data_IF_673588114895
#
_entry.id   IF_673588114895
#
_cell.length_a   1.000
_cell.length_b   1.000
_cell.length_c   1.000
_cell.angle_alpha   90.00
_cell.angle_beta   90.00
_cell.angle_gamma   90.00
#
_symmetry.space_group_name_H-M   'P 1'
#
loop_
_entity.id
_entity.type
_entity.pdbx_description
1 polymer ?
#
# COMPACT_ATOMS: atom_id res chain seq x y z
N UNK A 1 88.93 -65.87 64.91
CA UNK A 1 87.52 -65.72 65.70
C UNK A 1 87.61 -64.47 65.00
N UNK A 2 86.59 -63.53 64.05
CA UNK A 2 85.68 -62.71 63.46
C UNK A 2 85.97 -61.19 64.43
N UNK A 3 86.46 -60.14 63.64
CA UNK A 3 85.55 -59.24 63.71
C UNK A 3 86.15 -57.69 62.86
N UNK A 4 85.84 -57.32 62.10
CA UNK A 4 85.71 -55.46 61.49
C UNK A 4 86.84 -55.03 61.40
N UNK A 5 87.32 -54.63 60.25
CA UNK A 5 87.92 -53.52 59.90
C UNK A 5 86.70 -52.39 59.65
N UNK A 6 86.73 -51.13 60.62
CA UNK A 6 85.84 -50.36 60.34
C UNK A 6 87.25 -49.11 60.12
N UNK A 7 87.24 -48.99 58.77
CA UNK A 7 88.30 -47.30 58.50
C UNK A 7 87.44 -46.01 58.88
N UNK A 8 87.91 -45.39 59.94
CA UNK A 8 87.37 -44.08 60.53
C UNK A 8 88.16 -43.12 59.61
N UNK A 9 87.82 -42.64 58.45
CA UNK A 9 87.70 -41.69 58.31
C UNK A 9 87.52 -40.42 58.33
N UNK A 10 88.13 -40.15 59.04
CA UNK A 10 87.93 -38.12 59.62
C UNK A 10 88.42 -37.27 58.61
N UNK A 11 87.25 -37.04 57.95
CA UNK A 11 86.31 -35.21 56.97
C UNK A 11 87.28 -34.26 57.65
N UNK A 12 88.77 -33.72 57.53
CA UNK A 12 88.97 -32.30 57.76
C UNK A 12 87.33 -31.58 57.15
N UNK A 13 87.33 -30.35 58.23
CA UNK A 13 86.47 -29.45 57.53
C UNK A 13 87.23 -28.60 56.65
N UNK A 14 86.36 -28.66 55.00
CA UNK A 14 86.99 -27.64 54.24
C UNK A 14 87.39 -26.04 54.63
N UNK A 15 88.24 -25.82 54.76
CA UNK A 15 89.06 -24.10 54.62
C UNK A 15 88.33 -23.35 53.90
N UNK A 16 87.94 -22.17 54.42
CA UNK A 16 86.75 -20.95 53.98
C UNK A 16 87.07 -20.81 53.06
N UNK A 17 88.22 -20.58 51.94
CA UNK A 17 88.84 -20.46 50.88
C UNK A 17 88.53 -21.27 49.85
N UNK A 18 88.26 -22.63 50.20
CA UNK A 18 87.81 -23.54 49.52
C UNK A 18 86.11 -23.53 49.04
N UNK A 19 85.40 -22.92 50.30
CA UNK A 19 84.28 -23.09 50.04
C UNK A 19 83.53 -21.58 49.41
N UNK A 20 84.47 -20.80 49.54
CA UNK A 20 84.50 -19.64 48.34
C UNK A 20 84.36 -19.85 47.16
N UNK A 21 85.79 -21.00 47.29
CA UNK A 21 86.27 -21.22 45.68
C UNK A 21 84.68 -22.43 44.55
N UNK A 22 84.13 -23.43 45.81
CA UNK A 22 83.25 -23.69 45.45
C UNK A 22 82.01 -23.48 45.23
N UNK A 23 81.75 -22.37 46.13
CA UNK A 23 80.61 -21.61 46.08
C UNK A 23 80.48 -20.32 44.59
N UNK A 24 81.56 -20.00 44.48
CA UNK A 24 82.04 -19.14 42.60
C UNK A 24 81.69 -20.18 41.78
N UNK A 25 82.61 -21.27 41.42
CA UNK A 25 82.29 -22.33 40.82
C UNK A 25 80.64 -22.77 40.37
N UNK A 26 80.12 -23.18 41.62
CA UNK A 26 78.84 -23.43 41.36
C UNK A 26 77.94 -22.12 41.30
N UNK A 27 78.03 -21.22 40.92
CA UNK A 27 77.69 -19.79 40.65
C UNK A 27 77.66 -19.61 39.14
N UNK A 28 79.20 -19.66 39.11
CA UNK A 28 79.41 -19.55 37.28
C UNK A 28 78.45 -20.95 36.56
N UNK A 29 79.04 -22.24 36.75
CA UNK A 29 78.54 -23.28 36.52
C UNK A 29 76.88 -23.23 36.45
N UNK A 30 76.23 -22.63 37.31
CA UNK A 30 74.57 -22.31 37.03
C UNK A 30 74.41 -21.22 36.08
N UNK A 31 75.46 -20.14 36.06
CA UNK A 31 74.90 -19.44 35.13
C UNK A 31 75.86 -19.63 33.59
N UNK A 32 76.63 -20.22 33.64
CA UNK A 32 76.34 -21.19 32.07
C UNK A 32 75.13 -22.04 31.78
N UNK A 33 74.92 -22.78 33.11
CA UNK A 33 74.12 -24.01 32.66
C UNK A 33 72.53 -23.28 31.92
N UNK A 34 72.37 -22.05 32.90
CA UNK A 34 71.51 -20.80 32.37
C UNK A 34 71.36 -20.69 31.05
N UNK A 35 72.55 -20.00 30.81
CA UNK A 35 73.15 -19.22 29.76
C UNK A 35 72.48 -20.49 28.34
N UNK A 36 73.15 -21.24 28.79
CA UNK A 36 72.94 -22.54 27.45
C UNK A 36 71.42 -22.97 27.26
N UNK A 37 70.70 -22.97 28.86
CA UNK A 37 69.31 -23.27 28.52
C UNK A 37 68.11 -22.37 27.60
N UNK A 38 68.77 -20.85 28.16
CA UNK A 38 68.13 -19.86 27.17
C UNK A 38 68.65 -20.10 25.69
N UNK A 39 69.71 -20.34 25.03
CA UNK A 39 69.48 -20.89 24.15
C UNK A 39 68.81 -21.84 23.20
N UNK A 40 68.06 -22.88 24.29
CA UNK A 40 67.40 -24.16 23.64
C UNK A 40 66.15 -24.20 23.13
N UNK A 41 66.05 -22.67 23.55
CA UNK A 41 64.41 -21.99 23.39
C UNK A 41 64.27 -22.54 21.64
N UNK A 42 62.78 -22.85 21.42
CA UNK A 42 61.99 -22.74 20.04
C UNK A 42 61.95 -21.78 19.66
N UNK A 43 62.09 -21.02 18.88
CA UNK A 43 61.48 -19.67 18.10
C UNK A 43 59.97 -20.10 17.59
N UNK A 44 59.48 -19.16 17.85
CA UNK A 44 57.71 -19.68 17.15
C UNK A 44 57.58 -17.85 17.08
N UNK A 45 57.43 -17.70 15.22
CA UNK A 45 56.59 -16.13 15.08
C UNK A 45 55.09 -16.49 15.04
N UNK A 46 54.55 -15.39 15.73
CA UNK A 46 52.92 -14.81 15.81
C UNK A 46 53.19 -14.04 15.19
N UNK A 47 51.99 -14.22 14.06
CA UNK A 47 50.99 -13.36 13.02
C UNK A 47 49.63 -13.08 13.35
N UNK A 48 49.35 -11.78 14.31
CA UNK A 48 48.12 -11.40 14.37
C UNK A 48 48.09 -10.08 13.98
N UNK A 49 46.31 -10.69 13.16
CA UNK A 49 45.93 -9.48 12.08
C UNK A 49 47.37 -9.45 11.06
N UNK A 50 47.76 -7.85 11.11
CA UNK A 50 49.00 -7.51 10.64
C UNK A 50 50.13 -7.11 11.56
N UNK A 51 50.04 -7.71 13.16
CA UNK A 51 50.99 -7.83 13.61
C UNK A 51 51.62 -8.52 13.73
N UNK A 52 52.97 -9.00 13.58
CA UNK A 52 54.30 -10.11 13.62
C UNK A 52 54.98 -10.08 14.96
N UNK A 53 55.33 -10.94 15.63
CA UNK A 53 56.52 -10.79 16.87
C UNK A 53 56.74 -12.12 17.48
N UNK A 54 57.94 -12.45 17.74
CA UNK A 54 58.35 -13.99 17.82
C UNK A 54 58.97 -13.84 19.66
N UNK A 55 58.08 -15.32 19.89
CA UNK A 55 58.19 -15.38 20.83
C UNK A 55 59.63 -16.89 21.71
N UNK A 56 60.38 -16.70 22.20
CA UNK A 56 60.92 -17.71 22.72
C UNK A 56 60.63 -18.89 23.58
N UNK A 57 60.68 -20.15 23.54
CA UNK A 57 59.94 -21.01 24.92
C UNK A 57 60.67 -22.44 24.93
N UNK A 58 60.49 -22.97 25.69
CA UNK A 58 60.66 -24.54 25.86
C UNK A 58 59.71 -25.20 26.17
N UNK A 59 58.67 -24.79 25.62
CA UNK A 59 57.06 -25.46 26.35
C UNK A 59 56.98 -26.97 25.25
N UNK A 60 56.57 -27.50 25.15
CA UNK A 60 56.36 -29.03 24.12
C UNK A 60 55.24 -28.49 23.24
N UNK A 61 54.11 -27.83 23.48
CA UNK A 61 53.28 -27.49 22.64
C UNK A 61 52.51 -26.08 22.86
N UNK A 62 51.83 -26.31 21.84
CA UNK A 62 51.09 -24.48 21.82
C UNK A 62 50.87 -24.02 22.57
N UNK A 63 49.63 -24.86 23.41
CA UNK A 63 49.07 -24.45 24.37
C UNK A 63 49.77 -24.53 25.38
N UNK A 64 51.16 -24.88 25.85
CA UNK A 64 52.01 -24.63 26.84
C UNK A 64 52.55 -23.34 26.62
N UNK A 65 53.11 -22.96 25.18
CA UNK A 65 53.52 -21.68 24.75
C UNK A 65 52.79 -21.12 24.97
N UNK A 66 51.34 -20.45 24.77
CA UNK A 66 50.55 -19.93 25.14
C UNK A 66 50.25 -19.09 26.45
N UNK A 67 50.44 -20.41 27.74
CA UNK A 67 50.64 -20.33 28.93
C UNK A 67 51.83 -19.65 29.92
N UNK A 68 52.83 -19.82 29.07
CA UNK A 68 54.21 -19.63 29.92
C UNK A 68 54.41 -17.82 29.24
N UNK A 69 53.85 -17.92 27.95
CA UNK A 69 53.64 -16.13 27.12
C UNK A 69 52.61 -15.56 27.58
N UNK A 70 51.28 -16.18 28.71
CA UNK A 70 50.47 -15.22 29.16
C UNK A 70 49.67 -14.62 28.00
N UNK A 71 49.60 -15.43 26.90
CA UNK A 71 49.00 -14.73 25.70
C UNK A 71 47.20 -15.10 25.75
N UNK A 72 46.38 -14.21 25.89
CA UNK A 72 44.99 -14.46 26.25
C UNK A 72 44.49 -14.79 25.03
N UNK A 73 44.47 -15.95 24.78
CA UNK A 73 43.96 -16.61 23.37
C UNK A 73 42.23 -17.29 23.63
N UNK A 74 41.24 -16.14 23.19
CA UNK A 74 40.02 -16.82 23.58
C UNK A 74 39.47 -18.07 22.76
N UNK A 75 38.54 -18.90 23.57
CA UNK A 75 37.93 -19.97 22.97
C UNK A 75 37.53 -19.90 21.35
N UNK A 76 36.93 -18.12 20.82
CA UNK A 76 36.64 -18.26 19.54
C UNK A 76 37.48 -17.92 18.73
N UNK A 77 38.34 -17.54 19.17
CA UNK A 77 39.76 -17.13 18.24
C UNK A 77 40.44 -18.34 17.33
N UNK A 78 40.70 -18.07 16.36
CA UNK A 78 41.29 -18.87 15.15
C UNK A 78 43.05 -19.03 15.50
N UNK A 79 43.45 -20.21 15.27
CA UNK A 79 44.85 -21.00 15.57
C UNK A 79 45.27 -21.42 14.17
N UNK A 80 46.15 -21.08 13.54
CA UNK A 80 46.72 -22.10 12.30
C UNK A 80 46.97 -23.30 12.61
N UNK A 81 47.23 -23.58 14.03
CA UNK A 81 47.81 -24.74 14.78
C UNK A 81 46.72 -25.28 15.38
N UNK A 82 46.95 -26.47 15.88
CA UNK A 82 46.29 -27.08 16.61
C UNK A 82 47.10 -26.63 18.04
N UNK A 83 46.29 -26.60 19.18
CA UNK A 83 46.37 -26.13 20.81
C UNK A 83 47.58 -27.41 21.25
N UNK A 84 46.88 -28.77 20.89
CA UNK A 84 48.34 -29.75 21.44
C UNK A 84 49.28 -30.13 20.41
N UNK A 85 49.56 -29.46 18.96
CA UNK A 85 50.54 -29.30 18.25
C UNK A 85 51.72 -28.88 19.16
N UNK A 86 52.62 -29.77 18.37
CA UNK A 86 54.45 -29.75 18.90
C UNK A 86 54.88 -28.39 18.75
N UNK A 87 55.36 -27.65 19.77
CA UNK A 87 56.52 -26.51 19.24
C UNK A 87 57.99 -27.16 18.55
N UNK A 88 57.91 -26.85 17.32
CA UNK A 88 59.08 -27.21 16.78
C UNK A 88 59.86 -25.59 16.60
N UNK A 89 61.36 -25.44 16.03
CA UNK A 89 61.91 -24.48 15.95
C UNK A 89 61.65 -23.93 14.57
N UNK A 90 61.63 -22.31 14.56
CA UNK A 90 60.93 -21.53 13.54
C UNK A 90 59.27 -22.06 13.16
N UNK A 91 58.94 -22.50 14.24
CA UNK A 91 57.27 -22.61 13.23
C UNK A 91 56.94 -21.02 13.63
N UNK A 92 56.00 -21.26 12.42
CA UNK A 92 54.76 -19.85 11.93
C UNK A 92 53.63 -20.19 12.84
N UNK A 93 52.75 -19.13 13.43
CA UNK A 93 51.50 -19.11 14.19
C UNK A 93 50.40 -18.04 14.09
N UNK A 94 49.63 -18.08 12.92
CA UNK A 94 48.92 -17.20 12.68
C UNK A 94 47.87 -17.68 13.62
N UNK A 95 47.47 -16.52 14.35
CA UNK A 95 45.80 -16.05 15.32
C UNK A 95 45.30 -14.80 14.80
N UNK A 96 44.02 -15.18 14.80
CA UNK A 96 43.27 -14.41 14.05
C UNK A 96 41.75 -14.33 15.69
N UNK A 97 41.95 -12.95 16.10
CA UNK A 97 41.02 -12.93 17.09
C UNK A 97 39.71 -12.94 16.81
N UNK A 98 38.98 -13.40 17.12
CA UNK A 98 37.20 -13.73 17.27
C UNK A 98 36.62 -12.15 17.96
N UNK A 99 35.71 -11.61 17.02
CA UNK A 99 34.84 -10.59 17.37
C UNK A 99 33.67 -10.64 17.21
N UNK A 100 32.46 -10.47 18.90
CA UNK A 100 31.83 -10.58 18.63
C UNK A 100 30.90 -9.25 17.93
N UNK A 101 30.05 -9.59 16.69
CA UNK A 101 29.22 -8.74 16.03
C UNK A 101 27.61 -9.15 16.23
N UNK A 102 27.40 -8.04 15.51
CA UNK A 102 25.04 -8.27 15.58
C UNK A 102 25.60 -8.29 13.90
N UNK A 103 24.99 -9.26 13.24
CA UNK A 103 24.59 -9.28 11.73
C UNK A 103 23.00 -9.19 11.31
N UNK A 104 22.41 -8.32 11.05
CA UNK A 104 20.70 -8.26 10.74
C UNK A 104 21.06 -8.60 9.14
N UNK A 105 20.05 -9.60 9.12
CA UNK A 105 19.61 -9.82 7.57
C UNK A 105 17.86 -9.59 7.84
N UNK A 106 17.25 -8.86 7.17
CA UNK A 106 16.18 -8.63 6.74
C UNK A 106 14.96 -7.87 7.85
N UNK A 107 16.26 -6.95 8.88
CA UNK A 107 15.67 -6.45 10.32
C UNK A 107 15.33 -7.66 11.04
N UNK A 108 16.02 -9.36 10.96
CA UNK A 108 16.56 -9.84 12.34
C UNK A 108 17.70 -10.10 12.49
N UNK A 109 17.80 -9.77 13.49
CA UNK A 109 19.32 -9.37 14.52
C UNK A 109 19.60 -10.56 14.95
N UNK A 110 20.68 -11.21 15.18
CA UNK A 110 21.69 -11.92 15.23
C UNK A 110 23.38 -11.63 16.06
N UNK A 111 23.46 -12.19 17.34
CA UNK A 111 25.13 -11.95 17.44
C UNK A 111 25.95 -13.51 17.25
N UNK A 112 26.84 -12.52 16.45
CA UNK A 112 27.46 -13.95 15.97
C UNK A 112 29.54 -13.32 16.13
N UNK A 113 29.79 -14.66 16.45
CA UNK A 113 31.62 -14.59 16.22
C UNK A 113 32.39 -14.59 15.66
N UNK A 114 33.11 -13.80 15.12
CA UNK A 114 34.00 -13.64 13.65
C UNK A 114 35.50 -13.48 13.70
N UNK A 115 36.14 -14.35 12.80
CA UNK A 115 37.46 -14.00 12.74
C UNK A 115 37.76 -13.36 11.19
N UNK A 116 36.45 -12.76 10.33
CA UNK A 116 36.35 -12.32 9.19
C UNK A 116 37.16 -10.81 9.31
N UNK A 117 38.30 -10.54 8.21
CA UNK A 117 38.44 -9.35 8.39
C UNK A 117 37.85 -8.00 7.94
N UNK A 118 37.05 -8.84 7.04
CA UNK A 118 36.11 -7.32 6.24
C UNK A 118 34.74 -8.26 5.86
N UNK A 119 33.60 -6.77 6.29
CA UNK A 119 32.67 -7.42 6.18
C UNK A 119 32.06 -7.93 4.85
N UNK A 120 32.48 -7.79 4.26
CA UNK A 120 32.16 -8.55 2.68
C UNK A 120 32.41 -10.61 2.91
N UNK A 121 33.42 -10.48 3.86
CA UNK A 121 33.90 -12.11 4.43
C UNK A 121 32.86 -12.31 5.10
N UNK A 122 32.38 -11.38 6.40
CA UNK A 122 31.42 -11.71 7.03
C UNK A 122 30.09 -12.23 6.76
N UNK A 123 29.53 -11.33 5.07
CA UNK A 123 28.41 -11.77 4.79
C UNK A 123 28.84 -12.70 3.68
N UNK A 124 29.22 -12.96 3.34
CA UNK A 124 29.84 -14.48 2.83
C UNK A 124 29.55 -15.63 3.60
N UNK A 125 30.21 -16.04 4.49
CA UNK A 125 30.44 -16.72 5.78
C UNK A 125 29.16 -16.97 6.63
N UNK A 126 28.17 -15.68 6.26
CA UNK A 126 26.53 -15.89 6.30
C UNK A 126 25.81 -16.35 5.30
N UNK A 127 26.33 -16.62 4.56
CA UNK A 127 25.70 -17.36 3.05
C UNK A 127 24.51 -16.90 2.65
N UNK A 128 24.76 -14.99 3.01
CA UNK A 128 24.04 -14.34 2.26
C UNK A 128 24.97 -13.79 0.68
N UNK A 129 24.28 -14.25 -0.45
CA UNK A 129 25.02 -13.23 -1.80
C UNK A 129 24.02 -12.02 -2.02
N UNK A 130 25.34 -11.06 -2.39
CA UNK A 130 24.85 -9.71 -2.25
C UNK A 130 24.36 -9.09 -3.85
N UNK A 131 23.07 -9.19 -3.79
CA UNK A 131 22.26 -8.70 -5.24
C UNK A 131 22.62 -7.08 -5.59
N UNK A 132 22.53 -6.45 -6.85
CA UNK A 132 22.85 -5.64 -7.55
C UNK A 132 22.27 -4.53 -6.84
N UNK A 133 21.10 -4.57 -6.01
CA UNK A 133 19.71 -3.72 -5.35
C UNK A 133 19.97 -3.98 -3.77
N UNK A 134 20.80 -4.80 -3.73
CA UNK A 134 20.37 -5.06 -1.93
C UNK A 134 21.25 -3.89 -1.16
N UNK A 135 20.60 -3.73 0.27
CA UNK A 135 21.69 -2.74 0.92
C UNK A 135 22.35 -2.96 2.18
N UNK A 136 23.44 -2.72 2.03
CA UNK A 136 24.20 -3.21 3.28
C UNK A 136 24.85 -1.72 3.92
N UNK A 137 24.64 -1.70 5.49
CA UNK A 137 24.46 -0.24 6.09
C UNK A 137 26.14 -0.45 5.75
N UNK A 138 26.68 -0.77 6.09
CA UNK A 138 28.80 -1.33 5.34
C UNK A 138 29.40 -1.41 4.11
N UNK A 139 30.45 -0.64 4.20
CA UNK A 139 31.07 -1.50 2.69
C UNK A 139 31.59 -2.95 3.10
N UNK A 140 31.95 -3.71 1.94
CA UNK A 140 32.32 -4.61 1.46
C UNK A 140 33.85 -4.53 2.21
N UNK A 141 34.16 -3.89 1.75
CA UNK A 141 35.92 -3.64 2.21
C UNK A 141 35.97 -3.01 3.95
N UNK A 142 35.09 -3.00 4.63
CA UNK A 142 35.17 -2.26 5.70
C UNK A 142 35.83 -3.48 6.85
N UNK A 143 36.57 -3.29 7.69
CA UNK A 143 37.32 -3.93 8.58
C UNK A 143 36.17 -4.10 9.62
N UNK A 144 35.91 -5.27 10.15
CA UNK A 144 35.56 -5.51 11.58
C UNK A 144 36.03 -5.17 12.23
N UNK A 145 35.32 -4.83 13.25
CA UNK A 145 35.24 -4.59 14.66
C UNK A 145 34.46 -4.85 16.02
N UNK A 146 34.87 -5.52 16.74
CA UNK A 146 34.17 -5.76 18.07
C UNK A 146 32.90 -4.85 17.96
N UNK A 147 32.05 -5.60 18.63
CA UNK A 147 30.41 -4.96 18.84
C UNK A 147 29.80 -4.32 17.74
N UNK A 148 30.47 -3.98 16.42
CA UNK A 148 30.14 -4.03 14.65
C UNK A 148 28.50 -4.19 14.78
N UNK A 149 27.88 -3.81 14.16
CA UNK A 149 26.39 -4.11 13.63
C UNK A 149 26.63 -3.85 12.20
N UNK A 150 26.28 -5.14 10.87
CA UNK A 150 26.17 -5.02 10.03
C UNK A 150 24.85 -5.31 9.78
N UNK A 151 23.83 -4.71 8.88
CA UNK A 151 22.42 -5.12 8.47
C UNK A 151 22.52 -4.51 7.05
N UNK A 152 21.82 -6.24 6.68
CA UNK A 152 21.71 -6.53 5.10
C UNK A 152 20.61 -6.71 5.13
N UNK A 153 19.72 -5.50 3.68
CA UNK A 153 18.56 -5.64 3.48
C UNK A 153 18.60 -6.36 1.79
N UNK A 154 17.65 -7.22 1.72
CA UNK A 154 17.35 -8.35 0.83
C UNK A 154 16.72 -7.27 -0.34
N UNK A 155 16.76 -6.92 -1.21
CA UNK A 155 15.83 -5.98 -2.52
C UNK A 155 14.94 -7.36 -3.29
N UNK A 156 13.51 -6.26 -3.25
CA UNK A 156 12.42 -7.39 -4.49
C UNK A 156 11.92 -6.47 -4.75
N UNK A 157 10.95 -7.01 -5.85
CA UNK A 157 10.88 -6.57 -6.85
C UNK A 157 9.13 -6.34 -6.54
N UNK A 158 8.62 -4.64 -6.78
CA UNK A 158 7.46 -4.20 -6.64
C UNK A 158 6.71 -3.91 -7.87
N UNK A 159 5.94 -4.22 -8.41
CA UNK A 159 5.17 -3.93 -9.70
C UNK A 159 4.36 -2.46 -9.22
N UNK A 160 4.53 -1.80 -10.20
CA UNK A 160 4.00 -0.84 -10.20
C UNK A 160 2.81 -0.39 -11.68
N UNK A 161 1.32 -0.17 -11.13
CA UNK A 161 0.77 -0.34 -12.10
C UNK A 161 0.11 1.17 -13.03
N UNK A 162 0.15 1.88 -14.14
CA UNK A 162 -0.19 3.20 -14.31
C UNK A 162 -1.03 3.46 -15.13
N UNK A 163 -2.00 3.07 -15.49
CA UNK A 163 -3.06 3.32 -16.97
C UNK A 163 -3.08 2.04 -17.69
N UNK A 164 -2.57 1.60 -16.75
CA UNK A 164 -2.34 0.08 -17.67
C UNK A 164 -0.96 -0.66 -18.15
N UNK A 165 0.01 0.60 -18.19
CA UNK A 165 1.19 -0.47 -17.91
C UNK A 165 1.74 -0.72 -16.81
N UNK A 166 2.62 -1.89 -16.88
CA UNK A 166 3.40 -2.13 -15.75
C UNK A 166 4.92 -1.59 -15.50
N UNK A 167 5.16 -1.43 -14.57
CA UNK A 167 6.84 -1.38 -14.72
C UNK A 167 7.42 -1.72 -13.12
N UNK A 168 8.00 -2.63 -13.01
CA UNK A 168 8.86 -3.47 -11.87
C UNK A 168 9.92 -2.77 -11.37
N UNK A 169 9.94 -2.40 -9.65
CA UNK A 169 10.82 -1.97 -9.40
C UNK A 169 11.53 -2.77 -8.01
N UNK A 170 12.80 -2.79 -8.61
CA UNK A 170 13.52 -3.43 -6.83
C UNK A 170 13.95 -2.53 -6.06
N UNK A 171 13.36 -2.88 -4.97
CA UNK A 171 13.42 -1.89 -4.13
C UNK A 171 13.84 -2.73 -2.37
N UNK A 172 14.66 -2.06 -1.53
CA UNK A 172 14.57 -2.35 -0.28
C UNK A 172 13.93 -1.58 1.21
N UNK A 173 13.22 -0.90 0.57
CA UNK A 173 11.95 -0.07 1.30
C UNK A 173 10.51 -0.58 1.44
N UNK A 174 10.01 -0.71 2.33
CA UNK A 174 9.04 -1.25 2.27
C UNK A 174 7.47 -0.34 2.24
N UNK A 175 7.71 0.87 1.85
CA UNK A 175 6.76 2.08 1.58
C UNK A 175 6.25 2.49 0.49
N UNK A 176 5.28 2.29 0.27
CA UNK A 176 4.96 2.87 -1.18
C UNK A 176 5.08 3.52 -1.85
N UNK A 177 4.66 4.95 -0.93
CA UNK A 177 5.21 6.05 -1.10
C UNK A 177 6.43 6.20 -2.22
N UNK A 178 7.74 6.00 -0.92
CA UNK A 178 8.98 5.79 -1.52
C UNK A 178 8.99 5.16 -2.55
N UNK A 179 9.07 4.04 -3.03
CA UNK A 179 8.84 3.09 -4.04
C UNK A 179 8.70 3.90 -5.19
N UNK A 180 7.60 4.61 -5.47
CA UNK A 180 6.90 5.62 -6.23
C UNK A 180 8.04 6.52 -6.97
N UNK A 181 8.69 7.06 -5.44
CA UNK A 181 9.55 8.13 -5.84
C UNK A 181 10.77 7.32 -6.80
N UNK A 182 11.32 6.63 -6.39
CA UNK A 182 12.55 5.90 -6.37
C UNK A 182 12.17 4.98 -8.03
N UNK A 183 11.01 5.26 -8.36
CA UNK A 183 10.55 4.37 -9.78
C UNK A 183 10.46 5.81 -10.65
N UNK A 184 10.70 7.15 -10.05
CA UNK A 184 10.98 8.31 -10.77
C UNK A 184 9.43 8.82 -11.28
N UNK A 185 8.36 8.08 -10.04
CA UNK A 185 6.64 8.35 -10.59
C UNK A 185 6.09 9.50 -10.29
N UNK A 186 5.64 10.31 -10.42
CA UNK A 186 5.34 11.93 -9.56
C UNK A 186 3.64 11.77 -9.50
N UNK A 187 3.16 11.85 -8.37
CA UNK A 187 1.65 12.03 -8.24
C UNK A 187 1.13 13.95 -8.74
N UNK A 188 0.30 13.61 -9.26
CA UNK A 188 -0.63 15.08 -9.67
C UNK A 188 -1.22 15.20 -8.27
N UNK A 189 -1.75 16.33 -7.57
CA UNK A 189 -2.43 16.71 -6.25
C UNK A 189 -3.80 15.93 -6.66
N UNK A 190 -4.55 15.72 -7.29
CA UNK A 190 -5.47 14.85 -7.57
C UNK A 190 -5.53 13.22 -7.86
N UNK A 191 -3.84 12.87 -8.13
CA UNK A 191 -3.64 11.08 -8.23
C UNK A 191 -3.63 10.92 -6.96
N UNK A 192 -3.63 9.18 -6.88
CA UNK A 192 -3.26 8.92 -5.72
C UNK A 192 -3.14 7.10 -5.75
N UNK A 193 -1.99 6.36 -4.74
CA UNK A 193 -2.22 5.12 -4.50
C UNK A 193 -3.72 4.41 -4.11
N UNK A 194 -4.11 3.80 -4.98
CA UNK A 194 -5.31 2.96 -4.42
C UNK A 194 -4.47 2.13 -2.92
N UNK A 195 -3.99 1.62 -2.78
CA UNK A 195 -3.23 0.94 -1.36
C UNK A 195 -2.92 1.66 -0.12
N UNK A 196 -2.62 3.39 -1.02
CA UNK A 196 -2.07 4.33 0.30
C UNK A 196 -0.46 4.80 0.32
N UNK A 197 -0.49 5.98 0.35
CA UNK A 197 1.25 6.58 0.27
C UNK A 197 2.19 5.45 1.28
N UNK A 198 1.16 5.51 2.59
CA UNK A 198 2.08 4.68 3.85
C UNK A 198 2.17 3.60 4.05
N UNK A 199 1.49 3.03 2.87
CA UNK A 199 0.96 1.78 2.95
C UNK A 199 2.32 0.54 2.88
N UNK A 200 2.86 -0.17 3.63
CA UNK A 200 3.46 -1.19 3.70
C UNK A 200 3.71 -2.18 3.05
N UNK A 201 4.88 -2.60 1.91
CA UNK A 201 4.74 -3.51 1.02
C UNK A 201 5.90 -4.82 1.49
N UNK A 202 5.50 -5.91 0.76
CA UNK A 202 6.59 -6.93 0.64
C UNK A 202 6.63 -7.57 -0.59
N UNK A 203 7.23 -8.88 -0.57
CA UNK A 203 7.34 -9.08 -2.10
C UNK A 203 6.57 -9.33 -2.79
N UNK A 204 6.42 -9.29 -3.83
CA UNK A 204 5.07 -9.64 -5.38
C UNK A 204 4.02 -8.71 -4.73
N UNK A 205 3.94 -7.55 -3.65
CA UNK A 205 3.17 -6.68 -3.82
C UNK A 205 2.86 -5.56 -5.50
N UNK A 206 1.52 -5.72 -5.69
CA UNK A 206 1.03 -4.58 -6.80
C UNK A 206 0.91 -3.59 -6.28
N UNK A 207 1.15 -2.27 -6.80
CA UNK A 207 0.94 -0.78 -6.51
C UNK A 207 -0.21 -0.33 -7.81
N UNK A 208 -1.13 -0.33 -7.60
CA UNK A 208 -2.18 0.41 -8.43
C UNK A 208 -2.16 2.13 -7.97
N UNK A 209 -1.38 3.11 -9.75
CA UNK A 209 -2.05 4.00 -9.90
C UNK A 209 -3.27 4.43 -10.08
N UNK A 210 -4.07 5.54 -9.67
CA UNK A 210 -5.02 6.47 -10.16
C UNK A 210 -5.01 7.79 -10.35
N UNK A 211 -5.14 8.16 -11.63
CA UNK A 211 -4.37 9.31 -12.07
C UNK A 211 -6.07 9.87 -12.30
N UNK A 212 -6.30 10.45 -11.58
CA UNK A 212 -7.50 11.86 -11.89
C UNK A 212 -7.01 12.61 -12.87
N UNK A 213 -7.92 12.86 -13.74
CA UNK A 213 -8.21 14.17 -14.44
C UNK A 213 -9.98 14.34 -14.42
N UNK A 214 -10.05 16.03 -14.73
CA UNK A 214 -11.23 16.52 -14.52
C UNK A 214 -10.89 17.29 -16.00
N UNK A 215 -12.27 16.79 -16.29
CA UNK A 215 -12.76 17.98 -17.72
C UNK A 215 -13.91 17.96 -17.65
N UNK A 216 -13.65 19.62 -18.68
CA UNK A 216 -15.32 20.17 -19.24
C UNK A 216 -15.65 19.52 -20.25
N UNK A 217 -16.68 19.15 -20.19
CA UNK A 217 -17.75 18.54 -21.09
C UNK A 217 -18.82 19.25 -21.44
N UNK A 218 -18.79 19.89 -22.89
CA UNK A 218 -20.21 21.05 -23.23
C UNK A 218 -20.75 20.46 -24.48
N UNK A 219 -22.19 19.76 -23.82
CA UNK A 219 -23.12 18.88 -24.73
C UNK A 219 -24.74 20.09 -25.17
N UNK A 220 -25.26 19.81 -26.30
CA UNK A 220 -26.04 20.77 -26.69
C UNK A 220 -27.51 19.96 -27.10
N UNK A 221 -28.27 20.41 -25.99
CA UNK A 221 -29.37 18.95 -26.47
C UNK A 221 -30.62 20.20 -27.28
N UNK A 222 -31.74 19.46 -27.82
CA UNK A 222 -32.61 20.25 -28.20
C UNK A 222 -33.62 20.16 -27.20
N UNK A 223 -34.81 21.45 -26.95
CA UNK A 223 -35.66 21.72 -26.13
C UNK A 223 -36.92 21.36 -26.97
N UNK A 224 -37.82 20.84 -26.77
CA UNK A 224 -39.01 20.82 -26.83
C UNK A 224 -39.98 22.11 -27.10
N UNK A 225 -40.71 22.30 -27.44
CA UNK A 225 -41.55 23.20 -27.36
C UNK A 225 -43.33 22.88 -27.01
N UNK A 226 -44.02 23.75 -26.35
CA UNK A 226 -45.28 23.11 -25.78
C UNK A 226 -45.78 23.74 -27.25
N UNK A 227 -47.26 22.87 -27.40
CA UNK A 227 -48.69 23.13 -28.36
C UNK A 227 -49.91 23.76 -27.46
N UNK A 228 -50.03 25.20 -27.69
CA UNK A 228 -50.46 26.22 -26.79
C UNK A 228 -51.93 26.16 -27.64
N UNK A 229 -53.40 25.35 -27.49
CA UNK A 229 -54.80 25.67 -27.59
C UNK A 229 -55.34 26.99 -27.84
N UNK A 230 -55.94 27.60 -28.22
CA UNK A 230 -56.49 29.06 -28.19
C UNK A 230 -58.07 28.60 -28.66
N UNK A 231 -59.15 28.71 -28.52
CA UNK A 231 -60.14 28.65 -28.75
C UNK A 231 -60.83 30.29 -29.99
N UNK A 232 -61.18 29.70 -31.14
CA UNK A 232 -61.65 30.35 -31.99
C UNK A 232 -63.18 30.17 -32.66
N UNK A 233 -63.76 30.92 -32.17
CA UNK A 233 -65.66 30.99 -32.51
C UNK A 233 -65.48 30.98 -34.54
N UNK A 234 -64.64 31.33 -34.45
CA UNK A 234 -64.92 31.43 -36.51
C UNK A 234 -64.52 29.80 -37.30
N UNK A 235 -63.88 28.93 -36.59
CA UNK A 235 -63.90 27.94 -36.68
C UNK A 235 -65.40 26.65 -36.27
N UNK A 236 -65.46 25.82 -37.22
CA UNK A 236 -66.71 24.74 -36.83
C UNK A 236 -65.82 23.38 -35.85
N UNK A 237 -66.94 23.34 -34.60
CA UNK A 237 -66.75 22.41 -33.79
C UNK A 237 -65.90 21.39 -34.30
N UNK A 238 -64.57 20.92 -33.34
CA UNK A 238 -63.77 19.93 -33.62
C UNK A 238 -62.50 20.32 -35.12
N UNK A 239 -62.85 21.76 -36.05
CA UNK A 239 -61.62 21.85 -36.34
C UNK A 239 -60.67 22.20 -35.58
N UNK A 240 -59.83 22.41 -36.23
CA UNK A 240 -58.10 22.77 -35.52
C UNK A 240 -57.16 23.50 -37.17
N UNK A 241 -56.72 24.56 -36.75
CA UNK A 241 -55.85 25.28 -37.54
C UNK A 241 -54.59 26.00 -36.61
N UNK A 242 -53.40 25.59 -36.74
CA UNK A 242 -52.00 26.30 -36.74
C UNK A 242 -52.62 27.53 -37.28
N UNK A 243 -52.16 28.45 -35.88
CA UNK A 243 -52.01 29.61 -35.70
C UNK A 243 -50.77 30.14 -36.17
N UNK A 244 -49.71 29.03 -34.95
CA UNK A 244 -48.21 29.60 -35.45
C UNK A 244 -47.44 28.31 -35.08
N UNK A 245 -46.75 28.47 -35.91
CA UNK A 245 -46.16 26.88 -36.25
C UNK A 245 -44.66 26.98 -34.63
N UNK A 246 -44.83 25.75 -34.00
CA UNK A 246 -43.77 25.78 -33.00
C UNK A 246 -42.04 25.75 -33.75
N UNK A 247 -41.07 25.62 -32.78
CA UNK A 247 -39.93 25.56 -32.67
C UNK A 247 -39.19 25.41 -31.79
N UNK A 248 -38.63 24.17 -31.74
CA UNK A 248 -37.32 23.78 -30.64
C UNK A 248 -36.36 24.53 -30.19
N UNK A 249 -36.30 24.79 -28.79
CA UNK A 249 -34.88 25.39 -28.50
C UNK A 249 -33.61 25.02 -28.61
N UNK A 250 -32.57 25.04 -28.07
CA UNK A 250 -31.64 24.75 -27.92
C UNK A 250 -30.95 25.29 -26.63
N UNK A 251 -30.74 24.61 -25.35
CA UNK A 251 -29.79 24.64 -24.55
C UNK A 251 -28.45 23.77 -24.41
N UNK A 252 -27.69 24.78 -24.12
CA UNK A 252 -26.21 24.29 -23.72
C UNK A 252 -26.10 24.04 -22.04
N UNK A 253 -25.43 22.79 -22.04
CA UNK A 253 -25.36 22.04 -20.88
C UNK A 253 -23.93 21.92 -20.42
N UNK A 254 -23.07 22.25 -19.55
CA UNK A 254 -21.85 21.82 -19.01
C UNK A 254 -21.80 21.26 -18.16
N UNK A 255 -20.66 20.01 -17.85
CA UNK A 255 -20.47 19.06 -17.40
C UNK A 255 -18.95 18.81 -17.12
N UNK A 256 -18.69 19.25 -15.20
CA UNK A 256 -17.51 18.27 -14.83
C UNK A 256 -17.68 16.91 -14.87
N UNK A 257 -16.02 16.63 -15.68
CA UNK A 257 -16.53 14.93 -16.04
C UNK A 257 -15.61 14.70 -15.02
N UNK A 258 -15.20 13.54 -14.00
CA UNK A 258 -14.11 13.01 -13.66
C UNK A 258 -13.40 11.91 -14.56
N UNK A 259 -12.61 12.01 -14.49
CA UNK A 259 -12.01 10.24 -15.40
C UNK A 259 -11.20 9.95 -14.41
N UNK A 260 -10.89 8.40 -13.90
CA UNK A 260 -10.07 8.05 -13.18
C UNK A 260 -9.48 6.64 -14.05
N UNK A 261 -8.02 6.82 -14.23
CA UNK A 261 -7.47 5.98 -15.69
C UNK A 261 -7.99 5.70 -17.16
N UNK A 262 -8.27 7.53 -17.59
CA UNK A 262 -9.36 7.36 -18.80
C UNK A 262 -10.46 7.46 -18.75
N UNK A 263 -11.38 6.62 -17.19
CA UNK A 263 -12.74 6.17 -17.48
C UNK A 263 -13.69 7.17 -16.55
N UNK A 264 -14.47 7.34 -17.25
CA UNK A 264 -15.29 8.33 -16.65
C UNK A 264 -15.90 7.56 -15.70
N UNK A 265 -15.78 8.73 -14.21
CA UNK A 265 -16.45 7.64 -13.11
C UNK A 265 -17.16 8.74 -12.73
N UNK A 266 -17.39 10.01 -12.83
CA UNK A 266 -18.13 10.96 -12.25
C UNK A 266 -18.75 11.89 -13.34
N UNK A 267 -20.11 12.47 -13.67
CA UNK A 267 -20.22 13.13 -14.35
C UNK A 267 -21.52 14.73 -13.67
N UNK A 268 -21.11 15.49 -13.40
CA UNK A 268 -22.54 17.17 -12.72
C UNK A 268 -22.33 17.81 -14.00
N UNK A 269 -23.68 18.36 -14.01
CA UNK A 269 -24.07 19.27 -14.52
C UNK A 269 -23.63 20.99 -13.74
N UNK A 270 -22.84 21.51 -14.09
CA UNK A 270 -22.45 22.56 -13.67
C UNK A 270 -22.74 23.81 -14.32
N UNK A 271 -23.40 24.07 -15.65
CA UNK A 271 -24.42 25.20 -15.69
C UNK A 271 -24.96 24.74 -16.74
N UNK A 272 -26.16 25.41 -17.22
CA UNK A 272 -26.91 24.86 -18.15
C UNK A 272 -27.81 26.24 -18.75
N UNK A 273 -27.51 26.76 -19.73
CA UNK A 273 -27.64 28.10 -20.47
C UNK A 273 -28.77 27.60 -21.52
N UNK A 274 -29.35 28.40 -22.03
CA UNK A 274 -30.57 28.21 -23.32
C UNK A 274 -29.64 29.19 -24.19
N UNK A 275 -29.45 28.42 -25.26
CA UNK A 275 -28.71 29.09 -26.39
C UNK A 275 -29.89 29.76 -27.06
N UNK A 276 -31.29 29.00 -27.35
CA UNK A 276 -32.39 28.99 -28.37
C UNK A 276 -33.32 29.07 -27.73
N UNK A 277 -34.52 30.03 -27.57
CA UNK A 277 -35.87 29.82 -27.01
C UNK A 277 -36.75 28.84 -27.49
N UNK A 278 -37.38 28.00 -26.90
CA UNK A 278 -38.51 27.18 -27.77
C UNK A 278 -39.28 27.92 -28.10
N UNK A 279 -40.16 27.81 -29.37
CA UNK A 279 -41.12 28.50 -29.59
C UNK A 279 -42.33 28.09 -29.59
N UNK A 280 -43.31 28.07 -28.98
CA UNK A 280 -44.74 27.44 -28.76
C UNK A 280 -45.41 26.94 -30.33
N UNK A 281 -46.28 26.05 -30.40
CA UNK A 281 -46.83 25.69 -31.30
C UNK A 281 -48.33 26.50 -30.99
N UNK A 282 -48.95 27.70 -31.44
CA UNK A 282 -50.19 27.96 -31.29
C UNK A 282 -51.38 27.53 -32.54
N UNK A 283 -52.87 26.48 -31.53
CA UNK A 283 -53.75 25.60 -32.93
C UNK A 283 -54.66 26.23 -32.08
N UNK A 284 -55.48 27.48 -33.15
CA UNK A 284 -56.70 27.65 -32.75
C UNK A 284 -57.83 26.20 -32.98
N UNK A 285 -58.65 26.35 -31.98
CA UNK A 285 -59.80 25.21 -32.05
C UNK A 285 -61.26 26.06 -32.01
N UNK A 286 -62.28 25.04 -33.15
CA UNK A 286 -63.46 25.79 -32.84
C UNK A 286 -64.33 25.12 -31.71
N UNK A 287 -65.43 25.64 -31.53
CA UNK A 287 -65.77 25.67 -29.89
C UNK A 287 -66.49 24.15 -30.41
N UNK A 288 -66.25 22.82 -29.49
CA UNK A 288 -67.22 21.84 -29.56
C UNK A 288 -68.10 22.12 -28.62
N UNK A 289 -69.08 21.67 -29.30
CA UNK A 289 -70.84 20.98 -28.00
C UNK A 289 -70.30 20.27 -27.53
N UNK A 290 -69.85 19.76 -26.63
CA UNK A 290 -69.78 18.77 -25.36
C UNK A 290 -71.16 19.01 -24.59
N UNK A 291 -72.59 18.53 -25.09
CA UNK A 291 -73.30 18.34 -24.31
C UNK A 291 -72.91 17.44 -22.86
N UNK A 292 -73.58 18.28 -21.58
CA UNK A 292 -73.33 18.18 -20.13
C UNK A 292 -74.01 16.56 -20.07
N UNK A 293 -73.57 15.80 -19.47
CA UNK A 293 -74.15 14.56 -18.57
C UNK A 293 -74.11 14.93 -17.17
N UNK A 294 -75.18 14.82 -16.65
CA UNK A 294 -75.46 15.33 -14.99
C UNK A 294 -75.08 13.86 -14.39
N UNK A 295 -74.06 14.32 -12.92
CA UNK A 295 -74.38 13.68 -11.61
C UNK A 295 -73.95 14.13 -10.82
N UNK A 296 -74.60 14.72 -10.30
CA UNK A 296 -74.72 15.24 -8.73
C UNK A 296 -73.55 15.31 -7.72
N UNK A 297 -72.90 16.39 -7.21
CA UNK A 297 -72.32 16.18 -5.63
C UNK A 297 -70.70 17.11 -5.41
N UNK A 298 -71.39 18.63 -4.90
CA UNK A 298 -70.60 19.09 -4.19
C UNK A 298 -69.26 19.83 -4.46
N UNK A 299 -69.54 20.90 -4.62
CA UNK A 299 -68.05 22.13 -4.29
C UNK A 299 -67.89 22.25 -2.58
N UNK A 300 -67.28 22.77 -2.20
CA UNK A 300 -66.66 23.84 -3.17
C UNK A 300 -64.86 23.77 -2.66
N UNK A 301 -63.69 24.43 -3.68
CA UNK A 301 -63.26 25.63 -3.61
C UNK A 301 -61.49 24.75 -2.79
N UNK A 302 -60.86 24.51 -4.22
CA UNK A 302 -59.75 26.16 -4.00
C UNK A 302 -58.91 25.65 -5.41
N UNK A 303 -58.89 26.57 -5.58
CA UNK A 303 -57.91 27.31 -7.29
C UNK A 303 -56.36 26.50 -7.15
N UNK A 304 -55.68 26.56 -8.06
CA UNK A 304 -54.46 26.35 -8.51
C UNK A 304 -53.52 25.56 -9.10
N UNK A 305 -53.25 25.25 -10.63
CA UNK A 305 -52.84 24.37 -11.31
C UNK A 305 -53.29 23.96 -12.13
N UNK A 306 -53.18 24.19 -13.51
CA UNK A 306 -54.15 23.60 -14.47
C UNK A 306 -52.82 22.25 -15.15
N UNK A 307 -53.15 21.31 -13.70
CA UNK A 307 -52.30 19.97 -14.42
C UNK A 307 -53.24 18.55 -14.63
N UNK A 308 -52.94 17.89 -15.67
CA UNK A 308 -53.52 16.73 -16.18
C UNK A 308 -53.11 15.89 -14.79
N UNK A 309 -54.58 15.26 -14.68
CA UNK A 309 -54.63 14.22 -13.02
C UNK A 309 -54.80 12.65 -14.01
N UNK A 310 -54.00 11.59 -14.25
CA UNK A 310 -54.37 10.62 -14.31
C UNK A 310 -54.73 9.36 -12.95
N UNK A 311 -55.66 8.59 -12.79
CA UNK A 311 -55.66 7.85 -11.99
C UNK A 311 -54.51 6.30 -12.61
N UNK A 312 -54.11 5.91 -11.28
CA UNK A 312 -52.68 4.94 -11.59
C UNK A 312 -52.85 3.97 -10.56
N UNK A 313 -52.51 3.09 -10.94
CA UNK A 313 -51.50 2.14 -10.11
C UNK A 313 -50.47 2.34 -9.68
N UNK A 314 -49.96 2.34 -8.60
CA UNK A 314 -49.13 3.02 -7.79
C UNK A 314 -48.45 1.92 -7.10
N UNK A 315 -46.86 1.54 -7.04
CA UNK A 315 -46.19 0.65 -5.95
C UNK A 315 -44.83 1.47 -6.00
N UNK A 316 -44.34 0.86 -5.11
CA UNK A 316 -42.86 1.44 -4.08
C UNK A 316 -41.19 0.75 -4.91
N UNK A 317 -40.28 0.93 -5.41
CA UNK A 317 -39.55 0.75 -5.19
C UNK A 317 -38.07 0.93 -4.82
N UNK A 318 -37.19 0.59 -4.46
CA UNK A 318 -35.78 1.02 -3.71
C UNK A 318 -34.64 0.99 -4.66
N UNK A 319 -33.72 2.07 -4.38
CA UNK A 319 -32.48 1.91 -4.81
C UNK A 319 -31.37 0.68 -4.66
N UNK A 320 -31.26 -0.24 -3.10
CA UNK A 320 -31.02 -0.85 -2.53
C UNK A 320 -32.02 -2.36 -2.70
N UNK A 321 -31.68 -2.88 -3.87
CA UNK A 321 -31.70 -4.29 -4.16
C UNK A 321 -30.21 -4.94 -4.87
N UNK A 322 -30.46 -6.48 -5.04
CA UNK A 322 -29.55 -7.39 -5.56
C UNK A 322 -29.47 -7.01 -7.25
N UNK A 323 -28.30 -6.81 -7.36
CA UNK A 323 -27.97 -6.17 -8.99
C UNK A 323 -28.77 -5.48 -9.40
N UNK A 324 -29.25 -4.50 -8.51
CA UNK A 324 -29.90 -2.98 -8.87
C UNK A 324 -28.56 -1.92 -8.51
N UNK A 325 -28.21 -1.48 -10.11
CA UNK A 325 -27.34 0.06 -9.77
C UNK A 325 -27.51 1.07 -9.01
N UNK A 326 -28.82 1.50 -8.51
CA UNK A 326 -29.56 2.42 -8.14
C UNK A 326 -29.36 3.91 -8.81
N UNK A 327 -29.06 3.64 -10.32
CA UNK A 327 -29.11 4.23 -11.61
C UNK A 327 -30.46 4.33 -11.97
N UNK A 328 -31.39 5.45 -12.02
CA UNK A 328 -32.64 5.23 -12.75
C UNK A 328 -32.33 5.75 -14.62
N UNK A 329 -33.28 5.33 -15.48
CA UNK A 329 -33.04 5.62 -16.86
C UNK A 329 -32.50 6.80 -17.57
N UNK A 330 -33.11 8.33 -16.20
CA UNK A 330 -32.12 9.44 -17.15
C UNK A 330 -30.97 9.55 -16.24
N UNK A 331 -30.65 8.46 -15.47
CA UNK A 331 -29.32 8.88 -14.78
C UNK A 331 -28.94 9.22 -13.62
N UNK A 332 -30.15 9.32 -12.58
CA UNK A 332 -30.24 10.08 -11.20
C UNK A 332 -29.63 8.93 -10.52
N UNK A 333 -28.54 8.97 -9.55
CA UNK A 333 -27.96 7.92 -8.48
C UNK A 333 -28.87 8.19 -7.34
N UNK A 334 -29.38 7.47 -7.16
CA UNK A 334 -30.83 7.27 -6.02
C UNK A 334 -29.64 6.41 -4.56
N UNK A 335 -28.65 5.82 -4.59
CA UNK A 335 -27.60 5.75 -3.92
C UNK A 335 -26.85 6.70 -3.12
N UNK A 336 -26.59 7.80 -3.75
CA UNK A 336 -26.12 9.01 -3.56
C UNK A 336 -27.01 9.79 -3.07
N UNK A 337 -28.59 9.94 -3.84
CA UNK A 337 -29.39 10.65 -3.31
C UNK A 337 -30.57 9.72 -2.54
N UNK A 338 -30.82 9.15 -1.87
CA UNK A 338 -32.11 8.02 -1.42
C UNK A 338 -33.09 8.94 -0.67
N UNK A 339 -33.22 10.03 -0.78
CA UNK A 339 -34.41 11.16 -0.39
C UNK A 339 -35.00 11.50 -2.01
N UNK A 340 -33.80 11.02 -3.46
CA UNK A 340 -34.87 12.22 -4.09
C UNK A 340 -36.18 11.27 -4.28
N UNK A 341 -36.80 12.33 -4.74
CA UNK A 341 -38.67 12.17 -5.32
C UNK A 341 -38.53 11.70 -6.37
N UNK A 342 -38.02 10.62 -7.14
CA UNK A 342 -38.03 10.09 -8.77
C UNK A 342 -39.84 8.70 -8.71
N UNK A 343 -40.20 8.99 -9.72
CA UNK A 343 -41.03 8.12 -10.04
C UNK A 343 -40.90 7.11 -11.74
N UNK A 344 -40.57 6.07 -11.31
CA UNK A 344 -40.75 5.19 -12.98
C UNK A 344 -42.34 4.83 -13.74
N UNK A 345 -42.17 5.21 -14.63
CA UNK A 345 -43.52 5.89 -15.73
C UNK A 345 -43.39 4.60 -16.56
N UNK A 346 -44.58 4.69 -17.29
CA UNK A 346 -44.36 4.62 -19.16
C UNK A 346 -44.42 5.80 -19.29
N UNK A 347 -43.02 5.56 -20.58
CA UNK A 347 -42.35 7.40 -21.32
C UNK A 347 -44.21 7.42 -22.25
N UNK A 348 -44.95 6.47 -22.86
CA UNK A 348 -46.11 6.75 -23.75
C UNK A 348 -46.92 7.52 -23.07
N UNK A 349 -47.24 7.47 -21.64
CA UNK A 349 -48.16 7.91 -21.30
C UNK A 349 -48.08 9.58 -20.31
N UNK A 350 -46.79 9.27 -19.54
CA UNK A 350 -45.62 10.12 -18.33
C UNK A 350 -44.37 10.49 -19.30
N UNK A 351 -43.76 11.21 -20.05
CA UNK A 351 -43.00 11.70 -20.74
C UNK A 351 -41.54 11.51 -19.32
N UNK A 352 -40.37 11.17 -19.76
CA UNK A 352 -39.57 10.93 -18.81
C UNK A 352 -39.00 12.69 -18.83
N UNK A 353 -38.52 12.79 -17.52
CA UNK A 353 -37.71 14.48 -17.06
C UNK A 353 -39.19 15.50 -16.41
N UNK A 354 -41.01 14.76 -16.85
CA UNK A 354 -41.84 15.26 -15.93
C UNK A 354 -42.11 15.49 -14.87
N UNK A 355 -42.29 16.84 -14.45
CA UNK A 355 -42.61 16.86 -12.83
C UNK A 355 -44.08 16.49 -12.55
N UNK A 356 -44.53 15.48 -11.93
CA UNK A 356 -45.70 14.89 -11.28
C UNK A 356 -46.17 15.16 -9.76
N UNK A 357 -47.48 15.23 -9.57
CA UNK A 357 -47.60 15.38 -7.80
C UNK A 357 -48.37 14.57 -7.63
N UNK A 358 -47.45 13.06 -7.10
CA UNK A 358 -48.58 11.92 -6.94
C UNK A 358 -49.24 12.02 -4.96
N UNK A 359 -50.45 11.61 -5.53
CA UNK A 359 -51.65 11.48 -4.44
C UNK A 359 -51.12 10.38 -2.82
N UNK A 360 -50.09 11.39 -2.09
CA UNK A 360 -49.86 10.53 -0.68
C UNK A 360 -48.52 10.33 -0.93
N UNK A 361 -48.07 10.81 -1.70
CA UNK A 361 -45.79 10.75 -1.89
C UNK A 361 -45.62 12.13 -1.95
N UNK A 362 -46.07 13.11 -2.46
CA UNK A 362 -45.79 14.47 -2.89
C UNK A 362 -45.24 14.56 -4.76
N UNK A 363 -44.55 15.83 -4.68
CA UNK A 363 -44.32 16.09 -5.93
C UNK A 363 -42.77 14.81 -6.09
N UNK A 364 -42.89 14.87 -7.70
CA UNK A 364 -41.28 13.69 -7.91
C UNK A 364 -41.27 13.80 -9.17
N UNK A 365 -40.16 13.55 -9.70
CA UNK A 365 -39.65 13.61 -11.17
C UNK A 365 -40.01 12.08 -11.94
N UNK A 366 -40.54 12.34 -13.30
CA UNK A 366 -40.93 11.01 -13.86
C UNK A 366 -39.32 11.02 -14.81
N UNK A 367 -38.45 10.05 -13.25
CA UNK A 367 -36.93 9.97 -13.85
C UNK A 367 -36.54 8.43 -14.30
N UNK A 368 -37.49 7.53 -14.16
CA UNK A 368 -37.05 6.02 -14.57
C UNK A 368 -38.03 5.35 -15.56
N UNK A 369 -37.78 4.13 -15.43
CA UNK A 369 -38.42 3.08 -16.65
C UNK A 369 -38.39 1.63 -16.36
N UNK A 370 -39.62 1.03 -15.57
CA UNK A 370 -39.41 -0.42 -15.26
C UNK A 370 -40.51 -1.39 -16.61
N UNK A 371 -39.96 -2.23 -16.62
CA UNK A 371 -40.51 -3.31 -17.98
C UNK A 371 -41.70 -3.82 -17.55
N UNK A 372 -42.23 -4.02 -16.07
CA UNK A 372 -43.86 -4.04 -15.48
C UNK A 372 -44.66 -2.57 -15.32
N UNK A 373 -43.72 -1.94 -15.61
CA UNK A 373 -44.54 -0.20 -15.48
C UNK A 373 -45.02 0.35 -16.84
N UNK A 374 -46.16 0.03 -17.09
CA UNK A 374 -46.64 -0.02 -18.43
C UNK A 374 -47.98 0.40 -18.87
N UNK A 375 -49.03 1.95 -19.17
CA UNK A 375 -49.68 2.23 -19.51
C UNK A 375 -50.24 3.02 -18.11
N UNK A 376 -51.19 3.01 -17.46
CA UNK A 376 -51.79 3.16 -16.11
C UNK A 376 -50.76 3.19 -14.63
N UNK A 377 -49.78 2.58 -14.90
CA UNK A 377 -48.86 2.01 -13.71
C UNK A 377 -48.05 3.06 -13.77
N UNK A 378 -47.62 3.34 -12.15
CA UNK A 378 -46.13 3.86 -11.69
C UNK A 378 -45.82 3.03 -10.31
N UNK A 379 -44.10 3.50 -10.33
CA UNK A 379 -43.52 2.60 -9.12
C UNK A 379 -42.81 4.05 -8.67
N UNK A 380 -43.14 4.58 -7.12
CA UNK A 380 -42.61 5.28 -6.51
C UNK A 380 -41.06 4.99 -5.84
N UNK A 381 -40.03 5.96 -5.88
CA UNK A 381 -39.38 5.72 -5.30
C UNK A 381 -39.01 5.82 -3.80
N UNK A 382 -38.76 4.77 -3.25
CA UNK A 382 -38.53 4.76 -1.46
C UNK A 382 -37.04 4.85 -0.71
N UNK A 383 -36.73 5.35 -0.05
CA UNK A 383 -35.23 5.44 0.57
C UNK A 383 -34.80 4.19 1.04
N UNK A 384 -35.91 3.12 1.59
CA UNK A 384 -35.58 1.94 2.49
C UNK A 384 -36.77 1.46 2.42
N UNK A 385 -36.49 -0.22 2.02
CA UNK A 385 -37.30 -1.36 1.60
C UNK A 385 -38.78 -1.20 2.51
N UNK A 386 -38.31 -0.97 3.96
CA UNK A 386 -39.22 -0.87 5.13
C UNK A 386 -40.28 0.14 4.38
N UNK A 387 -39.90 1.76 3.87
CA UNK A 387 -41.06 2.11 3.55
C UNK A 387 -41.76 1.87 2.62
N UNK A 388 -40.98 1.61 1.31
CA UNK A 388 -41.44 0.68 0.22
C UNK A 388 -42.49 -0.32 0.65
N UNK A 389 -42.74 -0.92 1.00
CA UNK A 389 -43.37 -1.81 1.91
C UNK A 389 -44.42 -1.68 2.71
N UNK A 390 -44.34 -0.54 3.68
CA UNK A 390 -45.13 -0.19 3.93
C UNK A 390 -46.32 1.15 2.95
N UNK A 391 -45.76 1.66 1.92
CA UNK A 391 -46.56 1.90 0.83
C UNK A 391 -46.83 1.20 0.30
N UNK A 392 -46.89 -0.46 -0.50
CA UNK A 392 -47.57 -1.04 -0.56
C UNK A 392 -47.92 -1.19 -2.09
N UNK A 393 -49.20 -1.84 -2.42
CA UNK A 393 -49.73 -1.10 -3.88
C UNK A 393 -51.04 -0.47 -3.13
N UNK A 394 -51.27 0.25 -4.18
CA UNK A 394 -52.49 1.35 -3.92
C UNK A 394 -53.12 2.12 -5.76
N UNK A 395 -54.15 2.39 -5.37
CA UNK A 395 -54.58 3.76 -6.79
C UNK A 395 -54.60 4.82 -6.05
N UNK A 396 -53.75 5.79 -6.72
CA UNK A 396 -53.55 7.14 -7.10
C UNK A 396 -53.59 7.74 -7.92
N UNK A 397 -54.34 9.38 -7.32
CA UNK A 397 -54.14 10.33 -8.17
C UNK A 397 -52.95 10.52 -8.71
N UNK A 398 -52.46 11.18 -9.75
CA UNK A 398 -50.97 11.45 -10.54
C UNK A 398 -51.40 12.94 -11.18
N UNK A 399 -51.20 13.93 -11.11
CA UNK A 399 -51.02 15.43 -11.39
C UNK A 399 -49.89 15.98 -12.19
N UNK A 400 -49.99 15.62 -13.79
CA UNK A 400 -48.96 16.04 -14.37
C UNK A 400 -48.94 17.94 -13.83
N UNK A 401 -47.81 18.24 -13.49
CA UNK A 401 -47.26 19.54 -13.35
C UNK A 401 -46.90 20.53 -14.36
N UNK A 402 -47.02 21.15 -15.12
CA UNK A 402 -46.65 21.96 -16.27
C UNK A 402 -45.24 22.61 -15.85
#
# INVERSE_FOLDING_TARGET
MSLKQRADFSVSKPGKGMVLALAFLLLTAAGLFYAVHETTKATVTITKGEETFTVATHADTVKGMIEEQNLDVKKKDELSSSITEPITGNMNLEWKPARKITVSKNGEASSIWTTASSVGKVINNQNIDLGPHDELNKEVTAPVKDGMTVAYESAFPVTIKDNGKTKEVMTTTAQAGNILKQAGMKLDSNDRLKEGKNTTVSEETELDVVRVEKVTDVVQEKQNFATVTRKDDSLAGGQEKVVKSGSKGVVEKKYEVVLENGREVSRELVDQTKVKESQDKVVAVGPSDQTSIASRGSSPSDSSSSGRTLSMEATAYTADCSGCSGITATGVNLNANPNRKVVAVDPSVIPLGTRVHVEGYGEAVAADTGGAINGNRIDVHMPTNQQAMSFGRRNVQVTILE
#
